data_IF_717757199862
#
_entry.id   IF_717757199862
#
_cell.length_a   1.000
_cell.length_b   1.000
_cell.length_c   1.000
_cell.angle_alpha   90.00
_cell.angle_beta   90.00
_cell.angle_gamma   90.00
#
_symmetry.space_group_name_H-M   'P 1'
#
loop_
_entity.id
_entity.type
_entity.pdbx_description
1 polymer ?
#
# COMPACT_ATOMS: atom_id res chain seq x y z
N UNK A 1 -38.76 63.97 0.22
CA UNK A 1 -37.15 63.47 0.38
C UNK A 1 -36.97 61.99 0.97
N UNK A 2 -36.59 61.16 -0.41
CA UNK A 2 -37.05 59.70 -0.37
C UNK A 2 -35.19 59.20 -0.08
N UNK A 3 -34.67 58.29 0.73
CA UNK A 3 -33.52 58.48 1.20
C UNK A 3 -33.47 56.83 0.44
N UNK A 4 -32.98 56.47 -0.65
CA UNK A 4 -32.99 55.04 -1.25
C UNK A 4 -31.30 54.25 -0.36
N UNK A 5 -32.07 53.81 0.46
CA UNK A 5 -30.04 52.81 0.82
C UNK A 5 -30.36 51.78 0.06
N UNK A 6 -29.05 52.00 -0.58
CA UNK A 6 -28.62 50.36 -1.47
C UNK A 6 -27.37 49.23 -0.70
N UNK A 7 -28.17 48.03 -0.37
CA UNK A 7 -27.50 46.97 0.19
C UNK A 7 -26.49 46.34 -0.47
N UNK A 8 -25.55 46.45 -1.12
CA UNK A 8 -24.20 46.16 -1.61
C UNK A 8 -24.17 44.49 -0.74
N UNK A 9 -25.15 43.80 -1.46
CA UNK A 9 -24.55 41.94 -1.15
C UNK A 9 -23.02 41.64 -1.67
N UNK A 10 -21.81 41.75 -0.48
CA UNK A 10 -20.89 40.91 -0.89
C UNK A 10 -20.40 39.68 -0.97
N UNK A 11 -20.75 38.87 -2.22
CA UNK A 11 -20.90 37.51 -2.54
C UNK A 11 -19.27 37.04 -2.29
N UNK A 12 -19.26 35.98 -1.03
CA UNK A 12 -18.17 35.85 -0.82
C UNK A 12 -17.55 34.76 -1.55
N UNK A 13 -17.01 34.45 -2.33
CA UNK A 13 -16.44 33.12 -3.22
C UNK A 13 -15.78 32.33 -2.13
N UNK A 14 -15.84 31.37 -1.46
CA UNK A 14 -15.21 30.03 -0.91
C UNK A 14 -14.77 29.09 -1.90
N UNK A 15 -13.19 29.42 -2.75
CA UNK A 15 -12.43 28.93 -3.68
C UNK A 15 -12.30 27.50 -2.86
N UNK A 16 -13.02 26.65 -2.90
CA UNK A 16 -12.18 25.37 -2.39
C UNK A 16 -11.23 24.91 -3.49
N UNK A 17 -9.76 24.71 -2.42
CA UNK A 17 -8.94 24.08 -2.67
C UNK A 17 -8.57 22.77 -2.69
N UNK A 18 -8.89 21.98 -4.11
CA UNK A 18 -8.61 20.65 -4.27
C UNK A 18 -7.34 20.47 -4.13
N UNK A 19 -7.09 20.60 -2.66
CA UNK A 19 -5.75 20.08 -2.48
C UNK A 19 -5.32 18.61 -3.45
N UNK A 20 -4.31 18.31 -4.38
CA UNK A 20 -3.99 16.93 -4.79
C UNK A 20 -3.25 16.61 -3.78
N UNK A 21 -3.70 15.62 -2.66
CA UNK A 21 -2.59 14.75 -1.48
C UNK A 21 -1.78 14.15 -2.47
N UNK A 22 -0.73 14.48 -3.00
CA UNK A 22 0.35 13.73 -3.18
C UNK A 22 1.58 12.80 -2.12
N UNK A 23 1.51 11.92 -2.17
CA UNK A 23 2.31 10.80 -1.56
C UNK A 23 3.55 11.85 -0.82
N UNK A 24 3.61 11.33 0.66
CA UNK A 24 4.82 11.99 1.22
C UNK A 24 5.86 12.08 0.61
N UNK A 25 7.32 13.25 0.49
CA UNK A 25 8.37 13.06 -0.47
C UNK A 25 9.47 11.87 0.50
N UNK A 26 9.27 11.51 1.94
CA UNK A 26 10.20 10.91 2.88
C UNK A 26 9.58 9.49 3.10
N UNK A 27 9.04 9.08 2.04
CA UNK A 27 8.14 7.55 2.25
C UNK A 27 9.19 6.40 2.46
N UNK A 28 9.36 5.59 3.31
CA UNK A 28 10.87 4.27 2.69
C UNK A 28 9.98 3.59 1.81
N UNK A 29 10.19 3.56 0.59
CA UNK A 29 9.92 2.26 -0.50
C UNK A 29 11.20 1.16 -0.42
N UNK A 30 11.43 1.07 0.29
CA UNK A 30 12.35 -0.25 0.69
C UNK A 30 11.57 -1.44 0.27
N UNK A 31 11.74 -2.57 -0.55
CA UNK A 31 11.01 -3.76 -0.81
C UNK A 31 11.43 -4.55 0.26
N UNK A 32 12.72 -4.93 0.85
CA UNK A 32 13.52 -5.35 1.92
C UNK A 32 13.54 -4.60 3.60
N UNK A 33 12.63 -5.03 4.24
CA UNK A 33 12.54 -4.38 5.79
C UNK A 33 12.57 -5.87 7.14
N UNK A 34 12.93 -5.63 8.19
CA UNK A 34 12.95 -6.26 9.39
C UNK A 34 11.59 -6.01 9.42
N UNK A 35 10.91 -6.83 10.31
CA UNK A 35 9.49 -7.18 10.94
C UNK A 35 9.50 -5.77 12.13
N UNK A 36 8.76 -5.12 13.10
CA UNK A 36 8.54 -4.39 13.99
C UNK A 36 9.30 -5.30 15.13
N UNK A 37 9.37 -6.17 15.51
CA UNK A 37 10.46 -6.93 16.76
C UNK A 37 11.38 -7.69 16.16
N UNK A 38 11.59 -7.31 14.77
CA UNK A 38 12.97 -8.04 14.13
C UNK A 38 13.01 -9.76 14.25
N UNK A 39 11.88 -10.54 14.34
CA UNK A 39 11.74 -11.76 14.54
C UNK A 39 12.40 -12.15 13.22
N UNK A 40 11.86 -11.43 11.92
CA UNK A 40 12.27 -12.11 10.51
C UNK A 40 12.41 -10.69 9.88
N UNK A 41 13.07 -11.25 8.35
CA UNK A 41 13.62 -10.02 7.47
C UNK A 41 12.59 -10.59 6.30
N UNK A 42 11.86 -9.49 5.88
CA UNK A 42 10.65 -9.74 4.70
C UNK A 42 11.18 -8.81 3.34
N UNK A 43 11.25 -9.57 2.54
CA UNK A 43 11.40 -8.67 1.00
C UNK A 43 10.39 -9.41 0.34
N UNK A 44 9.51 -8.16 -0.25
CA UNK A 44 8.62 -8.44 -1.10
C UNK A 44 8.96 -8.07 -2.37
N UNK A 45 8.31 -8.85 -3.14
CA UNK A 45 8.74 -8.66 -4.86
C UNK A 45 7.44 -8.48 -5.84
N UNK A 46 7.26 -7.35 -6.00
CA UNK A 46 5.91 -6.78 -6.83
C UNK A 46 6.33 -7.47 -8.22
N UNK A 47 5.53 -7.66 -9.19
CA UNK A 47 5.17 -8.17 -10.44
C UNK A 47 6.16 -7.11 -11.42
N UNK A 48 6.64 -7.96 -12.45
CA UNK A 48 7.85 -7.79 -13.44
C UNK A 48 7.28 -6.52 -13.80
N UNK A 49 6.06 -6.22 -14.60
CA UNK A 49 4.85 -4.86 -14.75
C UNK A 49 4.27 -4.81 -13.96
N UNK A 50 4.56 -3.32 -13.96
CA UNK A 50 3.64 -2.28 -12.77
C UNK A 50 2.06 -2.84 -13.12
N UNK A 51 1.65 -2.92 -11.81
CA UNK A 51 0.57 -3.47 -12.07
C UNK A 51 -0.62 -2.02 -12.19
N UNK A 52 -1.34 -2.39 -12.83
CA UNK A 52 -2.52 -1.61 -13.77
C UNK A 52 -3.70 -1.32 -12.61
N UNK A 53 -4.19 -0.15 -12.83
CA UNK A 53 -5.49 0.20 -11.77
C UNK A 53 -6.40 -0.74 -12.57
N UNK A 54 -7.26 -1.33 -10.89
CA UNK A 54 -8.29 -2.22 -10.70
C UNK A 54 -8.17 -3.64 -11.61
N UNK A 55 -6.71 -3.72 -12.14
CA UNK A 55 -6.57 -4.95 -12.18
C UNK A 55 -5.91 -5.89 -11.19
N UNK A 56 -6.15 -7.56 -11.13
CA UNK A 56 -6.14 -8.21 -10.54
C UNK A 56 -3.96 -8.67 -10.90
N UNK A 57 -3.54 -8.44 -9.88
CA UNK A 57 -2.07 -9.06 -9.74
C UNK A 57 -1.89 -9.87 -9.05
N UNK A 58 -0.27 -10.47 -9.27
CA UNK A 58 0.18 -11.35 -7.94
C UNK A 58 1.39 -10.66 -7.56
N UNK A 59 1.64 -10.84 -6.25
CA UNK A 59 3.03 -10.52 -5.46
C UNK A 59 3.50 -11.37 -4.82
N UNK A 60 4.72 -11.54 -4.96
CA UNK A 60 5.71 -12.44 -3.91
C UNK A 60 6.38 -12.04 -2.80
N UNK A 61 6.27 -12.53 -1.60
CA UNK A 61 6.80 -12.23 -0.29
C UNK A 61 8.17 -13.35 -0.15
N UNK A 62 9.60 -13.01 0.30
CA UNK A 62 10.66 -14.49 1.10
C UNK A 62 10.66 -13.42 2.71
N UNK A 63 10.19 -14.66 2.95
CA UNK A 63 10.56 -14.71 4.46
C UNK A 63 11.51 -15.14 4.76
N UNK A 64 12.30 -14.72 5.69
CA UNK A 64 13.36 -14.77 6.41
C UNK A 64 13.94 -14.72 7.89
N UNK A 65 14.62 -15.71 8.81
CA UNK A 65 14.98 -14.88 10.13
C UNK A 65 16.10 -13.78 9.81
N UNK A 66 16.70 -13.28 11.20
CA UNK A 66 17.34 -12.05 10.68
C UNK A 66 19.11 -12.43 10.12
N UNK A 67 19.31 -14.46 10.37
CA UNK A 67 20.17 -14.45 9.95
C UNK A 67 19.95 -14.52 8.90
N UNK A 68 19.40 -14.63 8.31
CA UNK A 68 18.80 -15.15 6.72
C UNK A 68 18.22 -16.36 6.47
N UNK A 69 18.18 -17.20 6.99
CA UNK A 69 17.41 -18.93 6.92
C UNK A 69 15.96 -18.62 6.71
N UNK A 70 15.90 -19.27 5.79
CA UNK A 70 14.65 -19.25 5.03
C UNK A 70 13.36 -19.72 5.96
N UNK A 71 12.25 -18.83 6.50
CA UNK A 71 11.56 -19.54 7.32
C UNK A 71 9.88 -20.52 6.06
N UNK A 72 10.05 -21.10 6.33
CA UNK A 72 9.05 -22.03 6.13
C UNK A 72 7.56 -22.59 6.70
N UNK A 73 6.71 -22.56 6.41
CA UNK A 73 5.31 -22.81 7.01
C UNK A 73 4.47 -21.82 7.79
N UNK A 74 4.77 -20.30 7.49
CA UNK A 74 4.43 -19.06 7.97
C UNK A 74 2.92 -18.64 7.50
N UNK A 75 2.00 -18.85 8.72
CA UNK A 75 0.93 -18.19 7.98
C UNK A 75 1.00 -16.47 8.38
N UNK A 76 0.89 -16.04 7.32
CA UNK A 76 0.95 -14.57 6.20
C UNK A 76 -0.64 -14.21 5.81
N UNK A 77 -0.94 -13.26 6.68
CA UNK A 77 -1.87 -12.00 6.61
C UNK A 77 -2.10 -11.24 5.26
N UNK A 78 -2.64 -10.96 4.40
CA UNK A 78 -2.57 -9.61 3.96
C UNK A 78 -3.53 -8.57 4.09
N UNK A 79 -2.65 -7.33 4.26
CA UNK A 79 -3.71 -6.07 4.42
C UNK A 79 -3.25 -5.04 3.60
N UNK A 80 -4.24 -4.20 3.91
CA UNK A 80 -3.34 -2.56 3.24
C UNK A 80 -4.18 -1.80 2.97
N UNK A 81 -4.34 -0.44 2.48
CA UNK A 81 -4.83 0.66 1.99
C UNK A 81 -3.99 1.96 1.74
N UNK A 82 -4.98 3.09 1.81
CA UNK A 82 -4.38 4.20 0.92
C UNK A 82 -4.62 5.11 2.76
N UNK A 83 -3.40 5.42 3.24
CA UNK A 83 -3.93 6.40 4.60
C UNK A 83 -4.28 7.45 4.36
N UNK A 84 -3.98 8.21 2.99
CA UNK A 84 -4.46 10.04 3.42
C UNK A 84 -6.04 9.62 2.42
N UNK A 85 -6.24 8.63 1.84
CA UNK A 85 -8.02 8.26 1.95
C UNK A 85 -8.60 7.86 2.54
N UNK A 86 -8.22 6.61 3.78
CA UNK A 86 -8.49 5.96 4.84
C UNK A 86 -9.50 4.97 4.60
N UNK A 87 -8.99 4.21 3.45
CA UNK A 87 -10.13 3.45 2.65
C UNK A 87 -8.71 2.39 2.74
N UNK A 88 -9.37 0.80 2.59
CA UNK A 88 -8.26 -0.21 2.30
C UNK A 88 -8.17 -1.00 1.26
N UNK A 89 -7.64 -1.78 0.74
CA UNK A 89 -7.59 -3.09 -0.49
C UNK A 89 -8.82 -3.10 -0.76
N UNK A 90 -8.88 -2.83 -2.13
CA UNK A 90 -10.47 -2.75 -2.77
C UNK A 90 -10.54 -4.87 -2.53
N UNK A 91 -10.03 -5.27 -2.52
CA UNK A 91 -9.55 -7.02 -2.47
C UNK A 91 -9.18 -7.09 -1.01
N UNK A 92 -9.41 -8.71 -0.78
CA UNK A 92 -8.71 -10.14 0.35
C UNK A 92 -7.97 -10.49 -0.14
N UNK A 93 -6.70 -10.20 -1.06
CA UNK A 93 -5.23 -10.88 -0.79
C UNK A 93 -5.02 -11.90 -0.16
N UNK A 94 -4.71 -13.04 -0.46
CA UNK A 94 -4.29 -14.75 0.11
C UNK A 94 -3.11 -14.75 -0.31
N UNK A 95 -1.99 -15.42 0.82
CA UNK A 95 -0.96 -16.46 0.12
C UNK A 95 -2.07 -18.09 -0.35
N UNK A 96 -1.14 -17.86 -1.27
CA UNK A 96 -2.06 -19.22 -2.04
C UNK A 96 -1.07 -20.06 -2.45
N UNK A 97 0.42 -20.02 -2.25
CA UNK A 97 1.07 -20.93 -2.51
C UNK A 97 2.46 -20.93 -1.63
N UNK A 98 3.63 -21.32 -1.17
CA UNK A 98 4.72 -21.47 -0.45
C UNK A 98 5.50 -22.22 -1.54
N UNK A 99 6.51 -21.38 -2.06
CA UNK A 99 7.64 -22.38 -3.19
C UNK A 99 8.67 -21.97 -1.73
N UNK A 100 9.62 -22.93 -2.97
CA UNK A 100 11.00 -22.74 -1.90
C UNK A 100 11.52 -21.28 -1.37
N UNK A 101 12.74 -22.09 -0.03
CA UNK A 101 13.67 -20.77 -0.10
C UNK A 101 12.37 -19.65 1.01
N UNK A 102 11.34 -19.82 1.65
CA UNK A 102 10.65 -19.38 2.41
C UNK A 102 10.20 -18.24 1.54
N UNK A 103 9.53 -18.82 0.02
CA UNK A 103 8.77 -17.57 -0.45
C UNK A 103 7.38 -18.24 -0.42
N UNK A 104 6.26 -17.03 -0.80
CA UNK A 104 5.29 -17.28 -0.75
C UNK A 104 4.08 -16.18 -1.83
N UNK A 105 3.44 -16.74 -2.92
CA UNK A 105 2.62 -16.54 -3.48
C UNK A 105 1.39 -15.38 -2.81
N UNK A 106 1.34 -14.65 -3.34
CA UNK A 106 0.19 -13.50 -2.86
C UNK A 106 -1.02 -13.21 -4.12
N UNK A 107 -2.09 -13.48 -4.17
CA UNK A 107 -2.59 -13.33 -5.46
C UNK A 107 -4.14 -12.66 -4.65
N UNK A 108 -4.59 -11.92 -6.09
CA UNK A 108 -5.70 -11.36 -5.56
C UNK A 108 -5.19 -9.51 -5.20
N UNK A 109 -4.29 -8.81 -5.39
CA UNK A 109 -3.76 -7.68 -5.22
C UNK A 109 -4.60 -6.71 -6.01
N UNK A 110 -5.07 -5.74 -5.84
CA UNK A 110 -5.51 -4.83 -6.34
C UNK A 110 -5.23 -3.28 -5.61
N UNK A 111 -5.18 -2.55 -6.79
CA UNK A 111 -5.00 -1.15 -6.67
C UNK A 111 -6.06 -0.67 -7.25
N UNK A 112 -7.03 0.51 -6.93
CA UNK A 112 -8.23 1.31 -7.13
C UNK A 112 -7.77 2.49 -7.77
N UNK A 113 -6.70 3.11 -7.26
CA UNK A 113 -6.74 4.41 -7.12
C UNK A 113 -4.81 4.40 -7.72
N UNK A 114 -4.38 5.64 -8.04
CA UNK A 114 -3.02 5.62 -7.98
C UNK A 114 -2.71 6.34 -7.15
N UNK A 115 -1.43 7.10 -6.38
CA UNK A 115 -1.00 7.28 -5.04
C UNK A 115 -0.61 6.51 -4.24
N UNK A 116 -0.05 6.41 -3.05
CA UNK A 116 0.58 5.94 -1.78
C UNK A 116 -0.45 5.02 -1.15
N UNK A 117 0.05 3.54 -1.21
CA UNK A 117 -0.76 2.74 -0.22
C UNK A 117 0.52 2.32 0.43
N UNK A 118 -0.13 1.43 1.74
CA UNK A 118 0.17 0.80 2.52
C UNK A 118 -0.03 -0.82 2.38
N UNK A 119 0.74 -2.02 1.84
CA UNK A 119 0.79 -3.58 2.08
C UNK A 119 1.33 -3.60 3.81
N UNK A 120 0.19 -4.27 4.30
CA UNK A 120 0.73 -4.93 5.96
C UNK A 120 0.61 -6.43 5.76
N UNK A 121 1.48 -6.99 6.17
CA UNK A 121 1.81 -8.26 6.52
C UNK A 121 1.59 -8.01 8.25
N UNK A 122 0.84 -9.60 8.14
CA UNK A 122 0.87 -10.34 9.78
C UNK A 122 1.53 -11.63 9.69
N UNK A 123 2.80 -12.03 10.10
CA UNK A 123 3.09 -13.21 10.12
C UNK A 123 3.18 -14.06 11.24
N UNK A 124 2.46 -15.61 11.22
CA UNK A 124 2.84 -16.32 12.49
C UNK A 124 3.33 -17.56 11.94
N UNK A 125 4.52 -17.86 12.57
CA UNK A 125 5.67 -19.18 12.08
C UNK A 125 6.02 -19.85 13.41
N UNK A 126 6.52 -21.19 13.34
CA UNK A 126 7.21 -21.38 14.05
C UNK A 126 8.56 -20.63 15.38
N UNK A 127 9.02 -19.48 14.79
CA UNK A 127 9.32 -18.68 15.46
C UNK A 127 8.95 -17.44 15.96
N UNK A 128 7.51 -17.53 16.11
CA UNK A 128 7.02 -16.42 16.22
C UNK A 128 5.57 -15.95 15.61
N UNK A 129 5.33 -14.59 16.37
CA UNK A 129 4.20 -13.38 15.11
C UNK A 129 4.84 -12.48 15.51
N UNK A 130 4.88 -11.86 14.24
CA UNK A 130 5.11 -10.47 14.21
C UNK A 130 4.58 -9.47 12.77
N UNK A 131 4.96 -8.24 12.37
CA UNK A 131 4.38 -7.81 11.19
C UNK A 131 5.38 -6.76 10.66
N UNK A 132 4.97 -6.58 9.59
CA UNK A 132 5.67 -5.19 8.84
C UNK A 132 4.72 -4.50 7.55
N UNK A 133 5.53 -3.31 7.44
CA UNK A 133 4.07 -2.29 6.64
C UNK A 133 5.14 -2.00 5.65
N UNK A 134 5.07 -2.26 4.11
CA UNK A 134 5.32 -1.87 2.99
C UNK A 134 4.83 -0.83 2.68
N UNK A 135 5.80 0.62 2.04
CA UNK A 135 4.91 1.78 1.02
C UNK A 135 5.19 1.28 -0.40
N UNK A 136 3.72 1.66 -0.74
CA UNK A 136 4.31 1.40 -2.30
C UNK A 136 3.54 2.46 -3.26
N UNK A 137 3.79 3.19 -4.50
CA UNK A 137 3.47 4.28 -5.03
C UNK A 137 2.73 3.96 -6.64
N UNK A 138 1.52 3.76 -6.39
CA UNK A 138 0.81 3.44 -7.47
C UNK A 138 0.76 5.10 -8.79
N UNK A 139 1.58 4.63 -9.87
CA UNK A 139 1.26 5.65 -10.89
C UNK A 139 0.56 5.13 -11.77
N UNK A 140 0.25 6.51 -12.63
CA UNK A 140 -0.71 6.29 -13.86
C UNK A 140 0.21 5.30 -15.02
N UNK A 141 -0.41 4.71 -15.54
CA UNK A 141 0.06 3.42 -16.50
C UNK A 141 0.09 4.63 -17.52
N UNK A 142 1.81 4.78 -17.87
CA UNK A 142 2.07 5.65 -19.21
C UNK A 142 1.19 4.77 -20.51
N UNK A 143 0.64 6.07 -20.76
CA UNK A 143 0.01 5.78 -22.32
C UNK A 143 1.13 6.10 -23.11
N UNK A 144 1.44 4.59 -23.36
CA UNK A 144 2.08 4.80 -24.73
C UNK A 144 2.18 5.24 -26.05
N UNK A 145 2.87 6.38 -26.47
CA UNK A 145 2.44 7.21 -27.42
C UNK A 145 3.41 6.86 -29.00
#
# INVERSE_FOLDING_TARGET
MNRFASAALTLTVLAATAGCMSAPSNLDLSLTRPTVDNKFVVTLQPPAKPAAINQLHSWQVRLASPSGTPIAHARIKVDGGMPQHGHGLPTRPQVTQELADGTYVIEGMKFSMTGWWEIRLAIDSAEGVDKVTFNTVVAEAAVGR
#
